data_IF_690382150112
#
_entry.id   IF_690382150112
#
_cell.length_a   1.000
_cell.length_b   1.000
_cell.length_c   1.000
_cell.angle_alpha   90.00
_cell.angle_beta   90.00
_cell.angle_gamma   90.00
#
_symmetry.space_group_name_H-M   'P 1'
#
loop_
_entity.id
_entity.type
_entity.pdbx_description
1 polymer ?
#
# COMPACT_ATOMS: atom_id res chain seq x y z
N UNK A 1 -5.99 15.97 50.76
CA UNK A 1 -5.56 14.77 50.55
C UNK A 1 -6.96 14.03 50.08
N UNK A 2 -7.67 13.94 50.42
CA UNK A 2 -8.83 13.04 49.70
C UNK A 2 -9.42 13.74 48.31
N UNK A 3 -9.71 15.20 48.24
CA UNK A 3 -10.09 15.81 47.19
C UNK A 3 -8.79 15.27 45.91
N UNK A 4 -7.96 15.15 46.03
CA UNK A 4 -6.85 14.86 44.87
C UNK A 4 -7.19 13.50 44.15
N UNK A 5 -7.81 13.03 45.35
CA UNK A 5 -7.99 11.18 45.51
C UNK A 5 -9.01 10.69 44.52
N UNK A 6 -9.74 11.55 44.52
CA UNK A 6 -11.12 11.83 44.12
C UNK A 6 -10.86 11.93 42.54
N UNK A 7 -10.40 13.30 42.41
CA UNK A 7 -10.05 13.26 40.98
C UNK A 7 -9.39 12.64 40.01
N UNK A 8 -8.41 11.91 40.74
CA UNK A 8 -7.47 10.84 40.21
C UNK A 8 -8.52 9.46 39.77
N UNK A 9 -9.63 9.55 40.53
CA UNK A 9 -10.19 7.79 40.05
C UNK A 9 -11.30 8.41 39.14
N UNK A 10 -11.90 9.46 38.83
CA UNK A 10 -12.22 9.73 37.94
C UNK A 10 -11.66 10.04 36.66
N UNK A 11 -10.37 10.76 36.99
CA UNK A 11 -9.55 10.45 35.07
C UNK A 11 -9.33 9.44 34.73
N UNK A 12 -8.95 8.48 35.76
CA UNK A 12 -8.43 6.85 34.98
C UNK A 12 -9.07 6.21 34.30
N UNK A 13 -10.60 6.36 34.07
CA UNK A 13 -11.12 5.72 32.66
C UNK A 13 -11.19 6.39 31.93
N UNK A 14 -10.97 7.74 31.60
CA UNK A 14 -10.48 8.42 30.57
C UNK A 14 -9.53 7.80 29.35
N UNK A 15 -8.48 7.86 30.42
CA UNK A 15 -6.85 6.94 30.24
C UNK A 15 -7.26 6.06 29.41
N UNK A 16 -8.01 4.87 30.28
CA UNK A 16 -8.42 3.50 29.80
C UNK A 16 -9.21 3.52 28.39
N UNK A 17 -10.39 4.69 28.30
CA UNK A 17 -10.46 4.73 26.99
C UNK A 17 -10.55 5.21 25.55
N UNK A 18 -8.82 5.97 26.57
CA UNK A 18 -7.72 6.66 25.05
C UNK A 18 -6.79 6.06 24.54
N UNK A 19 -6.62 4.33 25.75
CA UNK A 19 -5.47 3.40 25.08
C UNK A 19 -6.79 2.40 24.49
N UNK A 20 -8.06 2.36 24.06
CA UNK A 20 -8.37 1.62 23.03
C UNK A 20 -8.48 1.84 21.50
N UNK A 21 -6.73 2.24 21.01
CA UNK A 21 -6.49 2.59 19.97
C UNK A 21 -6.68 0.84 19.64
N UNK A 22 -7.69 0.44 19.25
CA UNK A 22 -8.67 -0.56 18.60
C UNK A 22 -7.88 -0.99 17.38
N UNK A 23 -7.01 -2.37 18.21
CA UNK A 23 -6.16 -2.74 16.58
C UNK A 23 -6.51 -2.17 15.67
N UNK A 24 -5.85 -1.59 14.92
CA UNK A 24 -6.36 -0.46 13.63
C UNK A 24 -7.03 -1.52 12.86
N UNK A 25 -7.76 -0.70 12.76
CA UNK A 25 -9.01 -2.29 12.04
C UNK A 25 -8.71 -2.22 10.27
N UNK A 26 -7.82 -3.58 10.20
CA UNK A 26 -7.40 -3.55 8.72
C UNK A 26 -8.86 -3.60 7.66
N UNK A 27 -9.17 -2.32 6.84
CA UNK A 27 -10.38 -2.17 6.62
C UNK A 27 -10.86 -3.72 5.76
N UNK A 28 -12.40 -3.57 6.38
CA UNK A 28 -12.50 -5.20 6.02
C UNK A 28 -12.57 -5.16 4.45
N UNK A 29 -12.54 -3.99 3.59
CA UNK A 29 -12.68 -4.16 1.78
C UNK A 29 -10.95 -4.44 1.70
N UNK A 30 -9.67 -4.50 2.20
CA UNK A 30 -8.75 -4.33 1.74
C UNK A 30 -8.22 -6.16 0.96
N UNK A 31 -9.22 -6.72 1.93
CA UNK A 31 -8.80 -7.80 1.45
C UNK A 31 -8.92 -8.44 -0.53
N UNK A 32 -9.50 -7.38 -0.77
CA UNK A 32 -9.27 -7.30 -2.28
C UNK A 32 -8.14 -7.20 -3.06
N UNK A 33 -7.21 -6.99 -2.58
CA UNK A 33 -6.27 -6.17 -2.43
C UNK A 33 -5.04 -7.09 -2.29
N UNK A 34 -5.12 -8.09 -1.20
CA UNK A 34 -3.97 -9.14 -0.79
C UNK A 34 -3.44 -9.79 -1.93
N UNK A 35 -4.00 -10.09 -2.99
CA UNK A 35 -3.42 -11.38 -3.95
C UNK A 35 -2.33 -10.25 -4.58
N UNK A 36 -2.79 -9.10 -4.49
CA UNK A 36 -1.37 -8.58 -5.26
C UNK A 36 -0.17 -8.82 -4.66
N UNK A 37 -0.47 -8.51 -3.25
CA UNK A 37 1.20 -8.32 -2.46
C UNK A 37 2.27 -9.05 -2.60
N UNK A 38 3.26 -8.21 -2.63
CA UNK A 38 4.81 -9.29 -2.56
C UNK A 38 5.45 -8.55 -3.95
N UNK A 39 6.77 -9.66 -4.11
CA UNK A 39 7.62 -9.65 -5.48
C UNK A 39 6.97 -10.24 -6.50
N UNK A 40 7.40 -9.71 -7.64
CA UNK A 40 6.66 -9.90 -8.98
C UNK A 40 7.69 -9.69 -9.63
N UNK A 41 8.14 -10.92 -10.82
CA UNK A 41 9.11 -10.82 -11.64
C UNK A 41 8.71 -11.47 -12.77
N UNK A 42 8.79 -10.98 -14.46
CA UNK A 42 8.88 -11.92 -15.41
C UNK A 42 8.88 -10.96 -16.79
N UNK A 43 9.03 -11.80 -18.19
CA UNK A 43 8.95 -11.75 -18.97
C UNK A 43 8.27 -10.22 -19.52
N UNK A 44 8.54 -9.46 -20.49
CA UNK A 44 8.13 -8.22 -20.97
C UNK A 44 7.41 -8.27 -22.54
N UNK A 45 6.77 -7.63 -23.23
CA UNK A 45 6.95 -7.39 -24.95
C UNK A 45 6.09 -6.61 -25.09
N UNK A 46 6.62 -5.54 -25.88
CA UNK A 46 6.15 -4.35 -26.05
C UNK A 46 6.60 -3.49 -27.36
N UNK A 47 6.13 -2.41 -27.85
CA UNK A 47 6.45 -1.63 -28.67
C UNK A 47 8.58 -1.63 -28.67
N UNK A 48 8.55 -1.60 -27.28
CA UNK A 48 10.22 -1.20 -27.36
C UNK A 48 10.81 -2.87 -26.82
N UNK A 49 10.09 -3.71 -27.97
CA UNK A 49 10.52 -4.86 -27.94
C UNK A 49 10.51 -6.09 -26.90
N UNK A 50 11.77 -6.82 -26.39
CA UNK A 50 11.36 -7.66 -25.57
C UNK A 50 12.42 -7.03 -24.17
N UNK A 51 11.83 -7.48 -22.87
CA UNK A 51 12.71 -6.92 -21.84
C UNK A 51 11.97 -7.77 -20.30
N UNK A 52 12.35 -7.46 -19.23
CA UNK A 52 11.97 -8.20 -17.84
C UNK A 52 11.69 -6.97 -17.38
N UNK A 53 10.69 -7.50 -16.42
CA UNK A 53 9.89 -6.18 -15.10
C UNK A 53 10.05 -6.70 -13.80
N UNK A 54 10.16 -6.30 -13.13
CA UNK A 54 9.74 -6.48 -11.51
C UNK A 54 8.90 -5.22 -11.05
N UNK A 55 8.11 -6.05 -10.27
CA UNK A 55 7.16 -5.32 -9.22
C UNK A 55 7.35 -5.62 -8.10
N UNK A 56 6.79 -4.80 -7.04
CA UNK A 56 5.82 -4.90 -5.82
C UNK A 56 5.32 -4.17 -5.14
N UNK A 57 4.26 -4.85 -4.17
CA UNK A 57 2.83 -4.23 -3.80
C UNK A 57 3.08 -4.77 -2.08
N UNK A 58 3.26 -3.29 -1.69
CA UNK A 58 2.70 -3.36 0.04
C UNK A 58 1.77 -3.05 0.23
N UNK A 59 1.33 -2.74 1.18
CA UNK A 59 0.17 -1.56 2.29
C UNK A 59 0.98 -0.92 2.61
N UNK A 60 0.68 0.64 2.95
CA UNK A 60 1.09 1.58 3.31
C UNK A 60 -0.07 2.64 4.23
N UNK A 61 0.77 3.24 4.85
CA UNK A 61 -0.81 4.05 6.01
C UNK A 61 -1.13 3.37 6.28
N UNK A 62 -1.00 2.55 7.20
CA UNK A 62 -1.79 1.63 7.92
C UNK A 62 -3.15 0.64 7.14
N UNK A 63 -2.66 0.39 6.31
CA UNK A 63 -3.13 -0.62 5.44
C UNK A 63 -4.49 -0.16 4.26
N UNK A 64 -4.21 1.67 4.03
CA UNK A 64 -4.99 1.80 3.38
C UNK A 64 -5.14 2.02 1.86
N UNK A 65 -3.34 2.02 1.48
CA UNK A 65 -3.17 2.25 0.25
C UNK A 65 -2.63 0.53 -0.35
N UNK A 66 -2.98 0.41 -1.45
CA UNK A 66 -1.64 -0.64 -1.89
C UNK A 66 -0.81 0.33 -2.56
N UNK A 67 0.67 0.08 -2.49
CA UNK A 67 1.73 0.51 -3.15
C UNK A 67 2.46 0.14 -3.91
N UNK A 68 2.10 -0.02 -5.56
CA UNK A 68 2.77 -0.36 -6.32
C UNK A 68 4.27 0.14 -6.49
N UNK A 69 5.42 -0.38 -6.60
CA UNK A 69 6.86 0.21 -7.74
C UNK A 69 6.70 -1.13 -8.67
N UNK A 70 6.87 -0.26 -10.08
CA UNK A 70 7.33 -0.92 -11.05
C UNK A 70 8.35 -0.43 -11.94
N UNK A 71 9.20 -1.47 -12.30
CA UNK A 71 10.52 -1.40 -12.62
C UNK A 71 10.49 -2.22 -14.42
N UNK A 72 10.61 -1.74 -15.74
CA UNK A 72 10.59 -2.65 -16.68
C UNK A 72 12.20 -2.11 -17.44
N UNK A 73 13.09 -2.77 -17.74
CA UNK A 73 14.02 -3.08 -18.69
C UNK A 73 13.67 -3.67 -20.14
N UNK A 74 14.14 -2.84 -20.86
CA UNK A 74 14.39 -3.48 -22.42
C UNK A 74 15.90 -3.34 -22.39
N UNK A 75 15.98 -4.77 -23.44
CA UNK A 75 17.19 -4.66 -24.33
C UNK A 75 17.92 -3.88 -25.27
N UNK A 76 18.93 -3.28 -25.33
CA UNK A 76 19.04 -2.69 -26.70
C UNK A 76 18.72 -3.20 -27.58
N UNK A 77 18.20 -2.44 -28.87
CA UNK A 77 17.56 -2.60 -30.23
C UNK A 77 17.88 -1.73 -31.16
N UNK A 78 18.06 -2.27 -32.16
CA UNK A 78 18.64 -1.47 -34.14
C UNK A 78 18.24 -0.29 -34.00
N UNK A 79 16.62 0.36 -33.34
CA UNK A 79 16.17 1.37 -32.74
C UNK A 79 16.94 2.53 -31.60
N UNK A 80 16.92 1.17 -30.63
CA UNK A 80 17.49 2.10 -29.50
C UNK A 80 18.62 1.06 -28.94
N UNK A 81 19.60 1.48 -29.50
CA UNK A 81 20.98 0.70 -29.14
C UNK A 81 21.65 1.16 -28.06
N UNK A 82 20.94 1.55 -26.61
CA UNK A 82 21.00 1.86 -25.38
C UNK A 82 20.38 0.96 -24.39
N UNK A 83 19.33 0.24 -25.32
CA UNK A 83 17.90 -0.28 -24.87
C UNK A 83 17.06 1.06 -23.87
N UNK A 84 15.93 0.51 -22.79
CA UNK A 84 15.22 1.49 -22.15
C UNK A 84 14.84 0.81 -21.22
N UNK A 85 15.29 1.89 -19.83
CA UNK A 85 13.97 1.51 -18.48
C UNK A 85 13.31 2.36 -17.93
N UNK A 86 11.95 1.76 -18.10
CA UNK A 86 10.50 2.27 -16.95
C UNK A 86 10.59 2.12 -15.39
N UNK A 87 10.17 3.61 -15.07
CA UNK A 87 9.95 3.01 -13.50
C UNK A 87 8.66 4.05 -13.46
N UNK A 88 8.00 3.33 -12.76
CA UNK A 88 6.36 3.64 -12.19
C UNK A 88 5.96 3.55 -10.52
N UNK A 89 5.22 4.48 -10.49
CA UNK A 89 4.92 4.61 -9.18
C UNK A 89 3.41 4.65 -8.81
N UNK A 90 2.71 3.69 -8.00
CA UNK A 90 1.39 3.90 -8.01
C UNK A 90 0.89 3.77 -7.03
N UNK A 91 -0.22 4.46 -6.01
CA UNK A 91 -1.51 4.02 -5.12
C UNK A 91 -2.14 3.43 -5.50
N UNK A 92 -3.23 2.43 -4.38
CA UNK A 92 -4.31 1.73 -5.10
C UNK A 92 -5.09 2.01 -3.73
N UNK A 93 -6.42 2.61 -3.59
CA UNK A 93 -7.27 2.12 -2.88
C UNK A 93 -8.68 1.45 -2.98
N UNK A 94 -9.58 0.92 -2.18
CA UNK A 94 -10.57 0.14 -3.02
C UNK A 94 -11.94 1.08 -1.90
N UNK A 95 -12.52 1.90 -2.43
CA UNK A 95 -13.69 2.19 -2.42
C UNK A 95 -14.95 1.54 -1.89
N UNK A 96 -14.69 1.54 -0.90
CA UNK A 96 -16.02 0.58 -0.39
C UNK A 96 -17.42 0.83 -0.11
N UNK A 97 -17.45 2.31 -0.51
CA UNK A 97 -19.22 2.51 -1.00
C UNK A 97 -19.59 2.92 -2.62
N UNK A 98 -18.54 2.07 -3.14
CA UNK A 98 -18.60 2.32 -4.99
C UNK A 98 -17.98 0.76 -5.13
N UNK A 99 -17.59 0.18 -3.76
CA UNK A 99 -17.06 -1.18 -4.51
C UNK A 99 -16.50 -0.89 -5.63
N UNK A 100 -15.65 -0.64 -5.70
CA UNK A 100 -14.09 -0.24 -6.53
C UNK A 100 -12.78 0.10 -6.46
N UNK A 101 -12.11 -0.47 -7.34
CA UNK A 101 -10.34 -0.62 -7.15
C UNK A 101 -9.96 1.16 -7.30
N UNK A 102 -9.65 1.60 -7.05
CA UNK A 102 -9.27 2.86 -7.58
C UNK A 102 -7.85 3.11 -7.40
N UNK A 103 -7.22 4.02 -8.59
CA UNK A 103 -6.19 4.56 -8.69
C UNK A 103 -5.78 6.15 -8.49
N UNK A 104 -4.79 6.32 -7.19
CA UNK A 104 -5.14 7.50 -6.23
C UNK A 104 -4.04 8.64 -6.82
#
# INVERSE_FOLDING_TARGET
>A
MFRLLILAIIFIPLISFAQDSQDKAVPEDREVLDYFVGAWDGAKSGLAGIGKGDRTYEFIMDGKYLYAKNRSRFEPQEKNPKGETHEDRAFFSYDGIREKVVLR
#
